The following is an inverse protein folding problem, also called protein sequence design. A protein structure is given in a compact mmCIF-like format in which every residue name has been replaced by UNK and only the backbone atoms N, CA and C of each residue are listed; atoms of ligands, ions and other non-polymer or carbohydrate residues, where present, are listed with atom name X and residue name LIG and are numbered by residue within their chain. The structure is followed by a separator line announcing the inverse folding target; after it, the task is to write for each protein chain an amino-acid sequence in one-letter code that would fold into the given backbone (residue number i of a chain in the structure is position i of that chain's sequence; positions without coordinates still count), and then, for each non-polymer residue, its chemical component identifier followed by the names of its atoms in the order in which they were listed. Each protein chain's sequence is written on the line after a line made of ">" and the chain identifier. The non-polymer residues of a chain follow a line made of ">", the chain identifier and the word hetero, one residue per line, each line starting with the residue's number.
data_IF_345637426720
#
_entry.id   IF_345637426720
#
_cell.length_a   1.000
_cell.length_b   1.000
_cell.length_c   1.000
_cell.angle_alpha   90.00
_cell.angle_beta   90.00
_cell.angle_gamma   90.00
#
_symmetry.space_group_name_H-M   'P 1'
#
loop_
_entity.id
_entity.type
_entity.pdbx_description
1 polymer ?
#
# COMPACT_ATOMS: atom_id res chain seq x y z
N UNK A 1 -7.97 17.05 7.06
CA UNK A 1 -6.77 17.69 6.09
C UNK A 1 -7.57 18.12 5.04
N UNK A 2 -7.64 16.81 3.80
CA UNK A 2 -8.29 16.46 2.20
C UNK A 2 -9.49 17.06 2.66
N UNK A 3 -10.28 16.43 3.82
CA UNK A 3 -11.95 17.19 3.60
C UNK A 3 -12.04 18.71 4.06
N UNK A 4 -11.24 19.80 4.77
CA UNK A 4 -11.30 21.44 4.49
C UNK A 4 -10.72 21.57 3.42
N UNK A 5 -10.04 21.20 2.40
CA UNK A 5 -9.38 21.55 1.13
C UNK A 5 -10.51 21.67 0.04
N UNK A 6 -10.98 20.35 -0.40
CA UNK A 6 -11.85 20.30 -0.96
C UNK A 6 -13.50 20.70 -1.07
N UNK A 7 -13.81 21.31 -0.15
CA UNK A 7 -15.03 21.65 0.19
C UNK A 7 -16.21 21.21 1.19
N UNK A 8 -17.13 21.64 1.05
CA UNK A 8 -18.21 21.48 2.49
C UNK A 8 -19.12 20.36 1.37
N UNK A 9 -18.96 20.14 -0.04
CA UNK A 9 -20.27 19.36 -0.67
C UNK A 9 -18.93 17.79 -0.82
N UNK A 10 -18.56 17.57 -0.49
CA UNK A 10 -18.09 16.23 -0.81
C UNK A 10 -17.57 15.61 0.41
N UNK A 11 -17.84 14.24 0.84
CA UNK A 11 -17.35 13.48 1.90
C UNK A 11 -16.47 12.50 2.11
N UNK A 12 -15.60 12.90 2.76
CA UNK A 12 -14.27 12.01 3.09
C UNK A 12 -14.50 11.19 4.16
N UNK A 13 -14.05 9.82 3.67
CA UNK A 13 -14.05 8.45 4.80
C UNK A 13 -12.88 8.05 4.38
N UNK A 14 -12.00 8.41 5.82
CA UNK A 14 -10.67 7.57 6.13
C UNK A 14 -11.01 6.00 6.61
N UNK A 15 -10.68 4.71 5.62
CA UNK A 15 -10.91 3.64 6.11
C UNK A 15 -9.53 3.21 6.29
N UNK A 16 -8.45 4.36 6.50
CA UNK A 16 -6.89 3.69 7.43
C UNK A 16 -6.85 2.45 8.52
N UNK A 17 -6.57 1.63 8.50
CA UNK A 17 -6.19 1.13 9.59
C UNK A 17 -4.42 0.29 10.26
N UNK A 18 -3.60 1.01 11.12
CA UNK A 18 -2.46 0.56 11.35
C UNK A 18 -2.41 -1.07 11.12
N UNK A 19 -0.86 -1.14 10.42
CA UNK A 19 -0.50 -2.49 9.85
C UNK A 19 -1.09 -3.16 8.52
N UNK A 20 -2.52 -2.48 7.92
CA UNK A 20 -2.68 -3.15 7.03
C UNK A 20 -2.08 -3.42 5.86
N UNK A 21 -2.09 -4.60 5.03
CA UNK A 21 -1.46 -4.60 3.75
C UNK A 21 -2.60 -4.58 2.60
N UNK A 22 -2.09 -4.22 1.47
CA UNK A 22 -2.82 -3.97 0.44
C UNK A 22 -3.90 -5.06 0.33
N UNK A 23 -3.99 -6.10 0.34
CA UNK A 23 -4.90 -7.06 0.36
C UNK A 23 -6.67 -6.89 1.60
N UNK A 24 -5.80 -6.35 2.64
CA UNK A 24 -6.68 -6.01 3.57
C UNK A 24 -7.56 -4.37 2.89
N UNK A 25 -7.20 -3.65 2.59
CA UNK A 25 -7.26 -2.00 1.83
C UNK A 25 -7.85 -2.33 0.58
N UNK A 26 -8.14 -3.72 0.00
CA UNK A 26 -8.71 -4.29 -1.31
C UNK A 26 -10.40 -5.13 -0.68
N UNK A 27 -9.79 -5.94 0.06
CA UNK A 27 -11.28 -6.27 1.44
C UNK A 27 -11.66 -5.19 1.71
N UNK A 28 -11.56 -4.07 2.04
CA UNK A 28 -12.08 -2.99 3.08
C UNK A 28 -12.91 -2.09 1.84
N UNK A 29 -12.22 -2.11 0.43
CA UNK A 29 -13.44 -1.45 -0.32
C UNK A 29 -14.16 -2.40 -1.06
N UNK A 30 -14.15 -3.38 -1.06
CA UNK A 30 -15.45 -4.66 -1.22
C UNK A 30 -16.28 -4.41 -0.03
N UNK A 31 -15.98 -4.35 1.25
CA UNK A 31 -16.70 -4.25 1.84
C UNK A 31 -17.90 -3.18 1.79
N UNK A 32 -16.96 -1.91 1.69
CA UNK A 32 -17.67 -0.46 2.18
C UNK A 32 -18.35 -0.18 0.62
N UNK A 33 -17.76 -0.64 -0.67
CA UNK A 33 -17.91 -0.17 -1.83
C UNK A 33 -19.30 0.28 -2.27
N UNK A 34 -19.88 -1.08 -2.18
CA UNK A 34 -21.67 -1.12 -2.36
C UNK A 34 -22.65 0.16 -1.80
N UNK A 35 -22.02 0.01 -0.23
CA UNK A 35 -22.43 1.14 0.78
C UNK A 35 -22.22 2.80 0.62
N UNK A 36 -21.10 3.33 0.29
CA UNK A 36 -21.01 4.38 0.29
C UNK A 36 -20.26 5.19 -1.15
N UNK A 37 -20.72 3.88 -2.78
CA UNK A 37 -20.76 4.29 -3.48
C UNK A 37 -19.83 5.52 -3.91
N UNK A 38 -18.49 5.73 -3.57
CA UNK A 38 -17.60 6.82 -3.45
C UNK A 38 -16.80 7.57 -5.41
N UNK A 39 -17.44 8.09 -5.83
CA UNK A 39 -16.75 8.82 -7.01
C UNK A 39 -15.39 8.22 -6.86
N UNK A 40 -14.60 8.73 -6.05
CA UNK A 40 -13.48 8.55 -5.94
C UNK A 40 -12.77 7.53 -4.56
N UNK A 41 -11.46 6.50 -5.02
CA UNK A 41 -10.87 6.04 -4.28
C UNK A 41 -9.29 6.34 -4.13
N UNK A 42 -9.35 6.50 -3.25
CA UNK A 42 -7.86 6.64 -2.65
C UNK A 42 -6.99 5.88 -2.23
N UNK A 43 -5.49 5.15 -2.77
CA UNK A 43 -5.34 4.22 -1.73
C UNK A 43 -3.88 4.88 -1.33
N UNK A 44 -3.79 5.00 -0.51
CA UNK A 44 -2.53 5.34 0.44
C UNK A 44 -1.59 3.78 0.90
N UNK A 45 -0.27 3.73 0.49
CA UNK A 45 0.20 2.73 1.09
C UNK A 45 1.80 2.99 1.51
N UNK A 46 1.97 2.24 2.00
CA UNK A 46 3.90 2.42 1.87
C UNK A 46 4.68 1.13 1.68
N UNK A 47 5.81 0.31 1.19
CA UNK A 47 6.64 -0.68 0.58
C UNK A 47 6.20 -2.03 1.28
N UNK A 48 6.17 -1.80 2.61
CA UNK A 48 5.67 -2.95 3.61
C UNK A 48 4.71 -2.98 3.35
N UNK A 49 4.10 -2.44 3.14
CA UNK A 49 2.32 -3.05 2.64
C UNK A 49 1.88 -4.25 1.75
N UNK A 50 2.86 -3.99 0.79
CA UNK A 50 3.47 -5.09 -0.32
C UNK A 50 3.35 -6.48 0.16
N UNK A 51 4.42 -6.26 1.31
CA UNK A 51 5.06 -7.56 2.12
C UNK A 51 3.96 -8.35 3.13
N UNK A 52 3.37 -7.49 3.61
CA UNK A 52 2.54 -7.45 4.59
C UNK A 52 1.15 -8.71 3.97
N UNK A 53 0.90 -8.69 2.29
CA UNK A 53 -0.10 -9.31 2.02
C UNK A 53 0.04 -11.26 1.87
N UNK A 54 1.74 -10.98 2.89
CA UNK A 54 1.83 -12.65 2.90
C UNK A 54 1.94 -13.22 4.38
N UNK A 55 1.36 -11.85 5.14
CA UNK A 55 0.44 -12.14 6.56
C UNK A 55 -0.43 -13.18 6.76
N UNK A 56 -0.75 -14.39 7.39
CA UNK A 56 -1.88 -14.66 7.64
C UNK A 56 -2.22 -14.51 8.76
N UNK A 57 -1.08 -13.99 10.15
CA UNK A 57 -1.79 -13.42 11.30
C UNK A 57 -0.86 -12.53 11.70
N UNK A 58 -1.23 -11.67 12.49
CA UNK A 58 -1.10 -10.94 12.93
C UNK A 58 -0.77 -11.20 14.88
N UNK A 59 0.64 -11.23 14.59
CA UNK A 59 1.26 -11.39 16.51
C UNK A 59 0.43 -10.46 17.14
N UNK A 60 0.51 -8.41 17.07
CA UNK A 60 0.47 -8.39 17.95
C UNK A 60 -1.26 -8.17 18.57
N UNK A 61 -2.68 -8.49 17.91
CA UNK A 61 -3.65 -8.21 17.85
C UNK A 61 -3.63 -9.77 18.41
N UNK A 62 -3.10 -10.99 18.21
CA UNK A 62 -3.29 -12.47 18.60
C UNK A 62 -4.32 -12.78 17.45
N UNK A 63 -4.30 -12.54 16.34
CA UNK A 63 -5.39 -12.98 15.25
C UNK A 63 -5.26 -13.25 13.91
N UNK A 64 -6.34 -13.99 13.43
CA UNK A 64 -5.48 -14.47 12.31
C UNK A 64 -5.84 -13.67 11.40
N UNK A 65 -5.67 -13.18 10.21
CA UNK A 65 -5.85 -12.23 9.01
C UNK A 65 -6.31 -12.46 7.53
N UNK A 66 -7.21 -12.51 6.96
CA UNK A 66 -7.61 -12.51 5.93
C UNK A 66 -6.36 -12.30 4.56
N UNK A 67 -5.86 -13.52 4.35
CA UNK A 67 -4.87 -13.12 2.68
C UNK A 67 -5.64 -13.81 1.62
N UNK A 68 -4.64 -13.48 0.92
CA UNK A 68 -4.89 -14.09 -0.72
C UNK A 68 -3.30 -14.86 -1.05
N UNK A 69 -3.81 -15.94 -1.64
CA UNK A 69 -3.04 -16.75 -2.48
C UNK A 69 -3.34 -17.02 -3.93
N UNK A 70 -2.49 -16.95 -4.68
CA UNK A 70 -2.39 -17.55 -5.66
C UNK A 70 -2.31 -18.65 -6.54
N UNK A 71 -3.52 -19.15 -7.32
CA UNK A 71 -3.88 -20.81 -7.33
C UNK A 71 -4.25 -20.61 -8.58
N UNK A 72 -3.74 -21.23 -10.06
CA UNK A 72 -4.45 -21.22 -11.23
C UNK A 72 -4.32 -20.06 -11.98
N UNK A 73 -3.59 -19.42 -11.63
CA UNK A 73 -3.38 -17.90 -12.25
C UNK A 73 -4.38 -16.96 -11.37
N UNK A 74 -4.61 -17.31 -10.25
CA UNK A 74 -6.53 -16.28 -9.53
C UNK A 74 -5.71 -16.23 -8.53
N UNK A 75 -6.54 -15.12 -7.89
CA UNK A 75 -6.62 -14.85 -6.58
C UNK A 75 -7.33 -15.05 -5.69
N UNK A 76 -6.78 -16.41 -4.93
CA UNK A 76 -8.01 -16.55 -3.33
C UNK A 76 -7.72 -16.32 -2.39
N UNK A 77 -9.46 -16.21 -2.01
CA UNK A 77 -8.91 -15.43 -0.29
C UNK A 77 -8.99 -17.04 0.99
N UNK A 78 -8.22 -16.98 1.75
CA UNK A 78 -8.04 -17.29 2.45
C UNK A 78 -8.20 -16.52 4.29
N UNK A 79 -8.82 -17.58 4.87
CA UNK A 79 -9.35 -16.54 6.60
C UNK A 79 -8.00 -17.49 7.58
N UNK A 80 -7.80 -18.86 7.01
CA UNK A 80 -7.22 -19.39 8.16
C UNK A 80 -6.12 -20.35 8.13
N UNK A 81 -4.90 -19.60 7.38
CA UNK A 81 -4.01 -19.95 6.47
C UNK A 81 -2.55 -19.72 8.26
N UNK A 82 -2.65 -20.71 8.53
CA UNK A 82 -1.23 -21.37 9.49
C UNK A 82 -0.02 -21.04 8.71
N UNK A 83 1.12 -20.58 8.66
CA UNK A 83 2.37 -20.35 8.32
C UNK A 83 2.75 -21.99 8.14
N UNK A 84 3.49 -22.23 7.12
CA UNK A 84 3.58 -23.78 6.81
C UNK A 84 4.30 -24.52 7.72
N UNK A 85 5.23 -25.47 8.02
CA UNK A 85 6.26 -26.25 8.69
C UNK A 85 7.81 -25.34 8.09
N UNK A 86 7.57 -25.90 6.74
CA UNK A 86 8.78 -25.31 5.77
C UNK A 86 9.00 -23.59 5.55
N UNK A 87 8.16 -22.94 5.73
CA UNK A 87 8.19 -21.82 5.52
C UNK A 87 8.90 -21.02 6.95
N UNK A 88 8.61 -21.61 8.11
CA UNK A 88 9.60 -21.31 9.36
C UNK A 88 11.14 -22.20 9.24
N UNK A 89 11.40 -23.10 9.11
CA UNK A 89 12.47 -23.80 8.64
C UNK A 89 13.35 -22.61 7.72
N UNK A 90 12.95 -22.30 6.52
CA UNK A 90 13.70 -21.93 5.92
C UNK A 90 13.82 -20.49 6.50
N UNK A 91 13.11 -19.43 6.81
CA UNK A 91 13.11 -18.57 7.45
C UNK A 91 14.26 -18.30 8.54
N UNK A 92 14.52 -19.50 9.39
CA UNK A 92 15.34 -19.41 10.48
C UNK A 92 16.70 -20.21 9.79
N UNK A 93 17.01 -20.11 8.53
CA UNK A 93 18.00 -21.11 8.07
C UNK A 93 18.87 -19.36 7.56
N UNK A 94 20.12 -19.35 8.05
CA UNK A 94 21.44 -18.84 7.81
C UNK A 94 21.64 -18.64 6.45
N UNK A 95 21.77 -19.74 5.54
CA UNK A 95 22.35 -20.09 4.21
C UNK A 95 20.82 -19.68 3.22
N UNK A 96 19.85 -20.13 3.44
CA UNK A 96 18.74 -19.97 2.49
C UNK A 96 18.16 -18.66 2.81
N UNK A 97 18.07 -18.26 3.86
CA UNK A 97 17.45 -17.11 3.87
C UNK A 97 16.97 -15.87 3.11
N UNK A 98 18.62 -15.74 2.39
CA UNK A 98 18.69 -14.62 1.35
C UNK A 98 17.89 -15.25 0.14
N UNK A 99 17.69 -16.13 0.03
CA UNK A 99 16.78 -17.15 -0.73
C UNK A 99 15.50 -16.73 -0.90
N UNK A 100 15.35 -17.65 0.33
CA UNK A 100 13.92 -17.33 0.46
C UNK A 100 13.28 -16.26 0.46
N UNK A 101 13.72 -14.74 1.12
CA UNK A 101 13.51 -13.75 1.21
C UNK A 101 13.50 -13.03 -0.26
N UNK A 102 13.89 -13.62 -1.62
CA UNK A 102 13.88 -13.35 -2.30
C UNK A 102 12.77 -13.99 -3.04
N UNK A 103 12.93 -15.08 -2.96
CA UNK A 103 10.97 -16.06 -3.12
C UNK A 103 9.95 -15.41 -2.40
N UNK A 104 9.99 -14.77 -1.44
CA UNK A 104 8.74 -13.93 -0.30
C UNK A 104 8.63 -12.74 -1.40
N UNK A 105 9.00 -12.39 -1.61
CA UNK A 105 9.51 -10.57 -2.30
C UNK A 105 8.48 -11.31 -3.65
N UNK A 106 9.31 -11.79 -4.68
CA UNK A 106 8.55 -11.82 -5.92
C UNK A 106 6.92 -12.90 -5.75
N UNK A 107 6.66 -13.37 -4.55
CA UNK A 107 5.30 -13.77 -4.36
C UNK A 107 4.73 -12.66 -3.98
N UNK A 108 4.84 -11.73 -2.74
CA UNK A 108 3.75 -10.77 -2.22
C UNK A 108 4.14 -9.68 -3.34
N UNK A 109 4.97 -9.14 -4.54
CA UNK A 109 4.72 -8.46 -5.53
C UNK A 109 3.60 -8.68 -6.32
N UNK A 110 3.57 -9.98 -6.73
CA UNK A 110 2.98 -10.54 -7.75
C UNK A 110 1.72 -11.00 -7.12
N UNK A 111 1.27 -11.06 -5.77
CA UNK A 111 -0.23 -10.75 -5.27
C UNK A 111 -0.41 -9.68 -5.23
N UNK A 112 0.13 -8.81 -4.48
CA UNK A 112 -0.36 -7.11 -4.61
C UNK A 112 -0.08 -6.55 -5.58
N UNK A 113 0.17 -6.95 -7.02
CA UNK A 113 0.14 -6.51 -8.15
C UNK A 113 -1.27 -7.30 -8.75
N UNK A 114 -1.87 -8.32 -8.82
CA UNK A 114 -2.84 -8.86 -9.35
C UNK A 114 -3.74 -8.26 -8.08
N UNK A 115 -4.17 -8.04 -7.08
CA UNK A 115 -4.85 -7.36 -6.48
C UNK A 115 -5.11 -5.96 -6.60
N UNK A 116 -3.85 -4.92 -7.27
CA UNK A 116 -4.10 -3.84 -7.31
C UNK A 116 -4.87 -3.63 -9.09
N UNK A 117 -4.75 -4.48 -10.09
CA UNK A 117 -5.57 -4.91 -11.18
C UNK A 117 -6.86 -5.30 -10.89
N UNK A 118 -7.00 -5.88 -10.23
CA UNK A 118 -8.43 -6.04 -9.20
C UNK A 118 -9.34 -4.98 -8.81
N UNK A 119 -8.34 -4.51 -8.06
CA UNK A 119 -9.05 -3.36 -7.57
C UNK A 119 -9.34 -2.04 -8.92
N UNK A 120 -8.55 -1.66 -9.42
CA UNK A 120 -8.11 -1.04 -11.18
C UNK A 120 -9.85 -1.61 -11.60
N UNK A 121 -9.79 -2.30 -12.03
CA UNK A 121 -10.74 -2.98 -12.84
C UNK A 121 -12.19 -2.61 -12.17
N UNK A 122 -12.70 -3.03 -11.16
CA UNK A 122 -13.45 -3.48 -9.92
C UNK A 122 -14.04 -1.25 -10.04
N UNK A 123 -12.87 -0.70 -9.82
CA UNK A 123 -13.15 0.76 -9.69
C UNK A 123 -13.68 1.76 -11.12
N UNK A 124 -13.06 1.12 -12.53
CA UNK A 124 -13.61 1.18 -13.61
C UNK A 124 -15.08 0.96 -13.36
N UNK A 125 -15.57 -0.12 -13.44
CA UNK A 125 -16.78 -1.03 -13.65
C UNK A 125 -17.61 -0.31 -12.80
N UNK A 126 -16.95 0.44 -11.66
CA UNK A 126 -17.89 0.74 -10.67
C UNK A 126 -18.11 2.82 -10.98
N UNK A 127 -17.87 2.88 -12.64
CA UNK A 127 -17.41 4.50 -12.78
C UNK A 127 -16.70 5.05 -11.62
N UNK A 128 -15.78 4.92 -10.75
CA UNK A 128 -15.13 5.46 -10.00
C UNK A 128 -13.48 6.36 -10.71
N UNK A 129 -13.02 6.90 -9.87
CA UNK A 129 -11.48 7.06 -9.98
C UNK A 129 -10.77 6.31 -8.99
N UNK A 130 -9.32 5.67 -9.60
CA UNK A 130 -8.85 5.14 -8.52
C UNK A 130 -7.18 6.11 -8.44
N UNK A 131 -7.21 6.46 -7.62
CA UNK A 131 -5.74 7.36 -7.20
C UNK A 131 -4.75 6.76 -6.49
N UNK A 132 -3.78 6.42 -6.60
CA UNK A 132 -2.46 5.63 -5.96
C UNK A 132 -1.50 6.12 -5.00
N UNK A 133 -1.62 6.82 -4.48
CA UNK A 133 -0.47 7.02 -3.65
C UNK A 133 0.45 6.28 -3.01
N UNK A 134 1.27 6.15 -3.31
CA UNK A 134 2.38 5.66 -2.70
C UNK A 134 4.13 6.51 -1.42
N UNK A 135 3.91 6.24 -0.67
CA UNK A 135 4.83 6.62 0.86
C UNK A 135 5.82 5.85 0.67
N UNK A 136 6.87 7.02 0.66
CA UNK A 136 8.20 5.63 1.13
C UNK A 136 8.41 6.02 2.47
N UNK A 137 8.95 4.90 3.14
CA UNK A 137 8.78 4.86 4.17
C UNK A 137 10.72 5.38 4.49
N UNK A 138 11.12 6.12 5.58
CA UNK A 138 11.85 7.10 6.27
C UNK A 138 13.17 5.92 5.56
N UNK A 139 13.38 5.08 6.57
CA UNK A 139 14.66 3.96 6.04
C UNK A 139 14.35 3.72 4.63
N UNK A 140 13.71 3.77 4.02
CA UNK A 140 14.11 3.56 2.40
C UNK A 140 14.83 4.60 1.94
N UNK A 141 14.40 6.11 2.30
CA UNK A 141 15.21 6.92 1.94
C UNK A 141 16.77 7.02 2.24
N UNK A 142 16.34 6.98 3.33
CA UNK A 142 18.26 6.85 4.20
C UNK A 142 19.23 6.17 3.41
N UNK A 143 18.64 4.52 3.55
CA UNK A 143 19.37 3.69 2.85
C UNK A 143 19.23 3.35 1.62
N UNK A 144 19.47 3.95 0.88
CA UNK A 144 18.92 3.81 -1.12
C UNK A 144 19.12 2.26 -1.25
N UNK A 145 20.50 1.61 -0.89
CA UNK A 145 20.19 -0.21 -1.20
C UNK A 145 19.29 -1.03 -0.23
N UNK A 146 18.41 -0.58 0.16
CA UNK A 146 17.72 -1.05 0.98
C UNK A 146 16.02 -0.90 0.04
N UNK A 147 15.76 0.51 -0.99
CA UNK A 147 14.84 0.92 -1.64
C UNK A 147 14.39 -0.13 -2.66
N UNK A 148 14.96 -0.63 -3.23
CA UNK A 148 14.86 -1.87 -4.37
C UNK A 148 13.62 -2.50 -4.10
N UNK A 149 13.71 -2.98 -2.80
CA UNK A 149 12.97 -4.56 -2.64
C UNK A 149 11.74 -4.84 -3.09
N UNK A 150 10.84 -3.49 -2.79
CA UNK A 150 9.25 -3.42 -3.17
C UNK A 150 8.70 -2.58 -4.33
N UNK A 151 9.50 -1.96 -4.85
CA UNK A 151 9.47 -0.91 -5.88
C UNK A 151 8.59 -1.35 -7.30
N UNK A 152 7.39 -1.66 -6.96
CA UNK A 152 6.20 -1.67 -8.21
C UNK A 152 6.24 -0.68 -9.27
N UNK A 153 5.97 -1.12 -10.34
CA UNK A 153 5.39 0.06 -11.27
C UNK A 153 3.92 0.15 -10.83
N UNK A 154 3.47 1.38 -10.75
CA UNK A 154 2.29 1.69 -10.64
C UNK A 154 1.57 2.01 -11.78
N UNK A 155 2.42 2.91 -12.39
CA UNK A 155 1.91 3.41 -14.23
C UNK A 155 0.50 1.99 -14.64
N UNK A 156 1.02 0.96 -14.67
CA UNK A 156 0.13 -0.06 -15.59
C UNK A 156 -1.49 -0.13 -14.72
N UNK A 157 -1.46 0.66 -13.37
CA UNK A 157 -2.69 0.32 -12.45
C UNK A 157 -3.58 0.94 -13.03
N UNK A 158 -3.32 2.26 -12.85
CA UNK A 158 -3.92 3.63 -12.77
C UNK A 158 -3.64 4.80 -14.04
N UNK A 159 -2.67 4.60 -14.61
CA UNK A 159 -2.16 5.55 -15.39
C UNK A 159 -1.43 6.03 -14.82
N UNK A 160 -0.24 6.88 -15.63
CA UNK A 160 0.71 8.00 -14.81
C UNK A 160 0.24 9.01 -14.06
N UNK A 161 -1.38 9.58 -14.50
CA UNK A 161 -1.53 10.97 -14.42
C UNK A 161 -2.29 10.62 -13.07
N UNK A 162 -2.65 8.97 -12.60
CA UNK A 162 -2.62 8.42 -11.19
C UNK A 162 -2.41 8.38 -10.03
N UNK A 163 -1.07 8.35 -10.60
CA UNK A 163 -0.15 7.43 -9.63
C UNK A 163 0.72 8.98 -8.66
N UNK A 164 0.23 9.19 -7.65
CA UNK A 164 1.28 9.93 -6.63
C UNK A 164 2.28 8.79 -6.07
N UNK A 165 3.75 8.89 -6.87
CA UNK A 165 5.09 8.50 -6.02
C UNK A 165 5.79 9.28 -5.22
N UNK A 166 5.36 9.44 -4.03
CA UNK A 166 6.21 10.54 -3.49
C UNK A 166 7.85 10.06 -3.22
N UNK A 167 8.11 9.41 -3.35
CA UNK A 167 9.69 9.18 -3.83
C UNK A 167 10.33 9.96 -4.51
N UNK A 168 9.93 10.05 -5.80
CA UNK A 168 10.01 11.02 -6.20
C UNK A 168 10.11 12.33 -6.20
N UNK A 169 9.98 12.94 -5.12
CA UNK A 169 9.36 14.03 -4.95
C UNK A 169 10.33 14.08 -3.77
N UNK A 170 10.72 13.34 -2.94
CA UNK A 170 11.66 13.11 -1.97
C UNK A 170 12.73 13.72 -2.45
N UNK A 171 13.17 12.59 -3.42
CA UNK A 171 14.65 12.55 -4.02
C UNK A 171 14.61 14.10 -4.51
N UNK A 172 14.15 14.95 -4.36
CA UNK A 172 14.31 16.22 -5.17
C UNK A 172 14.42 17.39 -3.99
N UNK A 173 14.54 16.77 -2.71
CA UNK A 173 14.33 17.88 -1.93
C UNK A 173 15.61 17.21 -0.72
N UNK A 174 16.19 18.65 -0.08
CA UNK A 174 17.60 18.33 0.33
C UNK A 174 16.84 17.58 1.81
N UNK A 175 18.13 16.42 2.06
CA UNK A 175 17.98 15.53 3.51
C UNK A 175 16.91 16.07 4.58
N UNK A 176 17.68 17.21 5.02
CA UNK A 176 17.14 17.86 6.09
C UNK A 176 15.72 18.18 6.41
N UNK A 177 15.29 18.64 4.33
CA UNK A 177 13.78 18.47 4.65
C UNK A 177 12.62 16.93 4.92
N UNK A 178 13.63 16.13 4.02
CA UNK A 178 12.87 14.80 4.09
C UNK A 178 12.49 14.64 5.46
N UNK A 179 13.87 14.48 6.22
CA UNK A 179 13.65 14.19 7.81
C UNK A 179 12.59 15.06 8.56
N UNK A 180 12.51 15.91 8.17
CA UNK A 180 11.36 16.27 9.08
C UNK A 180 10.05 16.82 8.29
N UNK A 181 10.03 15.53 7.43
CA UNK A 181 8.39 15.12 6.85
C UNK A 181 7.96 13.68 7.93
N UNK A 182 9.12 13.41 8.95
CA UNK A 182 8.89 11.81 9.67
C UNK A 182 8.93 12.40 10.79
N UNK A 183 8.13 11.63 11.85
CA UNK A 183 8.77 11.10 13.47
C UNK A 183 9.89 10.19 13.77
N UNK A 184 10.33 10.58 14.73
CA UNK A 184 11.42 9.78 15.06
C UNK A 184 10.81 7.98 14.99
N UNK A 185 9.86 7.84 15.13
CA UNK A 185 9.16 6.36 14.39
C UNK A 185 9.09 5.86 13.51
N UNK A 186 9.36 6.71 12.05
CA UNK A 186 9.43 6.90 10.65
C UNK A 186 8.02 6.99 10.51
N UNK A 187 6.81 7.33 11.15
CA UNK A 187 5.62 8.08 11.00
C UNK A 187 6.06 9.54 10.15
N UNK A 188 4.75 9.73 9.12
CA UNK A 188 5.07 10.96 8.71
C UNK A 188 4.35 12.25 9.87
N UNK A 189 5.69 12.70 10.00
CA UNK A 189 5.00 13.87 11.07
C UNK A 189 3.85 15.17 10.20
N UNK A 190 3.20 15.70 11.04
CA UNK A 190 1.87 16.65 10.36
C UNK A 190 2.65 17.55 9.10
N UNK A 191 3.72 17.97 8.61
CA UNK A 191 4.15 18.33 7.51
C UNK A 191 4.42 17.53 6.45
N UNK A 192 4.74 16.06 7.00
CA UNK A 192 4.72 15.12 6.11
C UNK A 192 3.18 14.79 5.52
N UNK A 193 2.72 14.81 6.21
CA UNK A 193 0.81 14.26 5.70
C UNK A 193 0.59 15.06 5.07
N UNK A 194 0.72 16.52 5.42
CA UNK A 194 0.08 17.68 4.54
C UNK A 194 0.58 18.05 3.56
N UNK A 195 2.13 17.80 2.80
CA UNK A 195 2.38 17.24 1.76
C UNK A 195 2.07 16.44 0.98
N UNK A 196 1.69 15.47 1.56
CA UNK A 196 0.73 14.29 0.68
C UNK A 196 -0.55 14.53 0.42
N UNK A 197 -1.34 15.21 1.31
CA UNK A 197 -2.60 15.73 1.55
C UNK A 197 -2.93 17.23 0.30
N UNK A 198 -1.32 18.26 -0.10
CA UNK A 198 -1.61 19.14 -1.22
C UNK A 198 -1.33 18.40 -2.59
N UNK A 199 -0.39 17.10 -2.71
CA UNK A 199 0.06 16.57 -3.84
C UNK A 199 -1.51 15.78 -4.07
N UNK A 200 -2.57 15.12 -3.24
CA UNK A 200 -4.04 14.34 -3.69
C UNK A 200 -4.69 15.72 -4.22
N UNK A 201 -4.66 16.69 -3.65
CA UNK A 201 -5.92 18.00 -3.74
C UNK A 201 -5.38 18.41 -4.82
N UNK A 202 -3.96 19.12 -5.17
CA UNK A 202 -4.04 18.90 -6.91
C UNK A 202 -4.09 18.38 -7.69
N UNK A 203 -4.27 17.33 -7.76
CA UNK A 203 -4.19 16.15 -8.94
C UNK A 203 -6.01 16.16 -8.72
N UNK A 204 -6.82 16.31 -7.40
CA UNK A 204 -8.08 16.03 -7.60
C UNK A 204 -8.58 17.97 -8.70
N UNK A 205 -8.23 18.49 -8.54
CA UNK A 205 -8.49 19.92 -9.16
C UNK A 205 -8.97 20.04 -10.23
N UNK A 206 -7.85 18.73 -11.31
CA UNK A 206 -7.58 18.96 -12.23
C UNK A 206 -9.15 18.09 -13.23
N UNK A 207 -10.05 17.30 -12.07
CA UNK A 207 -10.97 16.97 -12.38
C UNK A 207 -12.03 17.71 -12.21
#
# INVERSE_FOLDING_TARGET
>A
MIQKEIGQNTDVFNMGIPGWGIDQMYLTYLKYNVRLRPNIVILFFIDDDIARVLESYRRAEGMNKPSFKVENSQLVLRIDDQPGMIENTLASSVLLNPIYRWILKMKSMKISSMILEKLYRETQENHQQLLIVRIPRFENYMIPETNEWYRMDLSSFAGKERVIDLYDDFKKMPPEKVHGLYLHDGHFSQTGAELAAEKVIGLLNHY
#
